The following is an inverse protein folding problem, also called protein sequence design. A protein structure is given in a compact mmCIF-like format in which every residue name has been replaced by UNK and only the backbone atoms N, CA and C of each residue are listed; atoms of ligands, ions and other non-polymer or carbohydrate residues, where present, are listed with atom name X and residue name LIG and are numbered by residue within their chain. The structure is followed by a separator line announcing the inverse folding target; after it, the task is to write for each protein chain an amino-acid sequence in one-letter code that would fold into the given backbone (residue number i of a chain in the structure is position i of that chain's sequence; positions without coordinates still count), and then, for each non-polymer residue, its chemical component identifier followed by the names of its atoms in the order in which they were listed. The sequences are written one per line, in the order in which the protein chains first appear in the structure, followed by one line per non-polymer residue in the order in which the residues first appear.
data_IF_233712542306
#
_entry.id   IF_233712542306
#
_cell.length_a   1.000
_cell.length_b   1.000
_cell.length_c   1.000
_cell.angle_alpha   90.00
_cell.angle_beta   90.00
_cell.angle_gamma   90.00
#
_symmetry.space_group_name_H-M   'P 1'
#
loop_
_entity.id
_entity.type
_entity.pdbx_description
1 polymer ?
#
# COMPACT_ATOMS: atom_id res chain seq x y z
N UNK A 1 -14.90 -31.43 14.38
CA UNK A 1 -14.05 -30.72 14.25
C UNK A 1 -14.35 -29.53 13.85
N UNK A 2 -14.52 -28.26 14.34
CA UNK A 2 -15.35 -26.85 13.58
C UNK A 2 -13.73 -26.60 13.02
N UNK A 3 -14.43 -26.34 11.64
CA UNK A 3 -13.74 -26.22 10.57
C UNK A 3 -13.60 -24.15 10.73
N UNK A 4 -11.95 -24.10 11.17
CA UNK A 4 -11.76 -22.87 11.33
C UNK A 4 -11.36 -22.05 10.17
N UNK A 5 -11.75 -21.09 9.80
CA UNK A 5 -11.86 -20.01 8.57
C UNK A 5 -10.28 -19.94 8.15
N UNK A 6 -9.50 -19.96 7.54
CA UNK A 6 -8.46 -19.75 7.04
C UNK A 6 -8.73 -18.51 6.22
N UNK A 7 -7.63 -17.24 6.55
CA UNK A 7 -7.92 -16.21 6.29
C UNK A 7 -6.39 -15.58 5.42
N UNK A 8 -5.61 -16.06 4.39
CA UNK A 8 -4.89 -15.25 3.71
C UNK A 8 -4.99 -13.70 4.33
N UNK A 9 -3.88 -13.15 4.54
CA UNK A 9 -3.37 -11.51 4.70
C UNK A 9 -1.84 -11.40 4.08
N UNK A 10 -1.75 -9.67 3.66
CA UNK A 10 -1.16 -9.65 2.63
C UNK A 10 -0.12 -8.48 2.94
N UNK A 11 -0.13 -8.34 4.32
CA UNK A 11 0.64 -6.66 4.91
C UNK A 11 1.40 -6.78 4.76
N UNK A 12 2.76 -5.88 4.91
CA UNK A 12 3.99 -5.90 4.95
C UNK A 12 4.32 -6.73 6.18
N UNK A 13 5.20 -7.05 6.44
CA UNK A 13 6.13 -7.58 7.00
C UNK A 13 6.65 -7.34 8.15
N UNK A 14 5.97 -5.93 8.87
CA UNK A 14 5.88 -5.38 10.07
C UNK A 14 4.97 -5.31 10.83
N UNK A 15 4.82 -3.98 11.91
CA UNK A 15 4.08 -4.60 13.25
C UNK A 15 2.49 -4.30 12.75
N UNK A 16 1.90 -3.85 11.63
CA UNK A 16 0.98 -4.15 10.84
C UNK A 16 0.51 -5.22 10.51
N UNK A 17 1.51 -6.30 9.91
CA UNK A 17 1.50 -7.86 9.49
C UNK A 17 0.88 -8.14 11.03
N UNK A 18 1.45 -8.38 12.19
CA UNK A 18 1.44 -8.59 14.07
C UNK A 18 -0.15 -8.39 14.10
N UNK A 19 -0.32 -6.90 14.48
CA UNK A 19 -2.07 -5.89 14.09
C UNK A 19 -2.95 -7.18 13.70
N UNK A 20 -2.56 -7.12 12.33
CA UNK A 20 -3.45 -8.04 11.14
C UNK A 20 -3.93 -10.04 11.86
N UNK A 21 -2.73 -10.39 12.38
CA UNK A 21 -2.58 -11.85 12.60
C UNK A 21 -3.59 -11.75 13.87
N UNK A 22 -3.09 -10.84 15.15
CA UNK A 22 -3.61 -11.02 16.54
C UNK A 22 -5.42 -10.80 16.04
N UNK A 23 -5.72 -9.82 14.99
CA UNK A 23 -7.22 -9.46 15.07
C UNK A 23 -8.09 -10.78 14.53
N UNK A 24 -6.95 -11.69 13.72
CA UNK A 24 -8.23 -12.69 13.23
C UNK A 24 -8.12 -13.86 13.82
N UNK A 25 -6.84 -13.85 14.58
CA UNK A 25 -6.92 -14.84 15.41
C UNK A 25 -8.39 -14.34 17.18
N UNK A 26 -8.65 -12.93 17.07
CA UNK A 26 -9.24 -12.70 17.69
C UNK A 26 -11.22 -13.00 17.46
N UNK A 27 -10.88 -12.51 15.74
CA UNK A 27 -12.45 -13.11 15.21
C UNK A 27 -12.08 -14.78 15.31
N UNK A 28 -11.52 -15.63 15.93
CA UNK A 28 -12.25 -16.75 15.56
C UNK A 28 -11.12 -17.10 13.92
N UNK A 29 -10.70 -16.76 13.56
CA UNK A 29 -10.21 -17.34 12.29
C UNK A 29 -8.68 -17.81 12.35
N UNK A 30 -7.74 -18.60 11.38
CA UNK A 30 -6.66 -18.96 11.28
C UNK A 30 -6.07 -18.09 10.25
N UNK A 31 -5.21 -17.20 10.86
CA UNK A 31 -5.00 -16.30 10.03
C UNK A 31 -3.40 -17.19 8.76
N UNK A 32 -3.53 -16.78 7.72
CA UNK A 32 -2.59 -17.27 7.15
C UNK A 32 -1.24 -15.97 6.05
N UNK A 33 -0.44 -15.54 7.32
CA UNK A 33 0.35 -14.54 7.02
C UNK A 33 1.42 -14.70 5.53
N UNK A 34 0.81 -13.77 4.76
CA UNK A 34 1.86 -13.29 3.60
C UNK A 34 2.45 -12.58 2.31
N UNK A 35 2.76 -11.76 3.98
CA UNK A 35 4.00 -10.46 3.10
C UNK A 35 4.26 -10.17 1.50
N UNK A 36 3.43 -9.49 0.92
CA UNK A 36 2.85 -9.73 -0.46
C UNK A 36 4.07 -8.18 -0.67
N UNK A 37 4.64 -7.26 0.68
CA UNK A 37 4.77 -5.94 -0.14
C UNK A 37 6.24 -5.67 1.17
N UNK A 38 7.19 -5.43 0.71
CA UNK A 38 8.31 -5.12 1.62
C UNK A 38 9.21 -3.84 0.41
N UNK A 39 9.46 -2.90 1.91
CA UNK A 39 10.28 -1.42 1.55
C UNK A 39 11.39 -2.24 0.81
N UNK A 40 12.11 -1.91 -0.19
CA UNK A 40 14.14 -2.06 -0.58
C UNK A 40 14.24 -1.00 -1.05
N UNK A 41 15.28 0.25 0.49
CA UNK A 41 15.84 1.54 0.01
C UNK A 41 16.79 1.37 -1.25
N UNK A 42 16.85 2.60 -2.05
CA UNK A 42 17.19 2.45 -3.56
C UNK A 42 18.80 3.27 -2.73
N UNK A 43 19.06 4.23 -1.37
CA UNK A 43 19.82 4.52 -1.15
C UNK A 43 20.22 5.92 -1.48
N UNK A 44 19.47 6.48 -2.29
CA UNK A 44 18.83 7.64 -3.03
C UNK A 44 18.47 8.88 -1.89
N UNK A 45 19.11 9.67 -2.16
CA UNK A 45 18.58 11.42 -1.38
C UNK A 45 17.98 12.22 -2.07
N UNK A 46 16.96 12.86 -1.53
CA UNK A 46 16.50 14.17 -2.34
C UNK A 46 17.84 15.05 -2.66
N UNK A 47 17.41 16.09 -3.92
CA UNK A 47 18.11 16.76 -3.74
C UNK A 47 18.99 18.50 -3.30
N UNK A 48 19.75 18.57 -2.73
CA UNK A 48 19.86 19.71 -1.50
C UNK A 48 19.66 20.78 -2.04
N UNK A 49 19.30 21.56 -3.28
CA UNK A 49 19.22 22.88 -4.15
C UNK A 49 17.99 22.88 -4.59
N UNK A 50 16.94 22.08 -4.28
CA UNK A 50 15.74 22.22 -4.51
C UNK A 50 14.91 23.64 -3.95
N UNK A 51 14.01 24.41 -4.58
CA UNK A 51 12.85 25.35 -3.69
C UNK A 51 12.00 24.96 -3.32
N UNK A 52 11.48 23.55 -3.61
CA UNK A 52 10.37 23.11 -2.78
C UNK A 52 10.88 21.12 -3.24
N UNK A 53 10.58 20.64 -1.65
CA UNK A 53 11.26 19.09 -1.48
C UNK A 53 9.89 18.11 -0.52
N UNK A 54 8.97 17.80 -1.92
CA UNK A 54 8.08 17.20 -1.42
C UNK A 54 7.73 15.48 -1.15
N UNK A 55 7.57 14.98 0.27
CA UNK A 55 7.41 13.88 0.27
C UNK A 55 5.99 13.51 0.42
N UNK A 56 5.79 11.89 -0.36
CA UNK A 56 4.45 11.56 -0.55
C UNK A 56 4.14 10.30 0.66
N UNK A 57 5.45 9.77 1.67
CA UNK A 57 5.09 9.05 2.17
C UNK A 57 5.80 9.03 3.55
N UNK A 58 5.74 8.61 4.82
CA UNK A 58 6.42 8.58 5.72
C UNK A 58 7.89 7.91 5.78
N UNK A 59 7.75 6.67 4.92
CA UNK A 59 8.44 5.88 4.88
C UNK A 59 9.40 6.82 4.14
N UNK A 60 9.24 7.63 3.18
CA UNK A 60 10.20 8.51 2.57
C UNK A 60 11.00 9.61 3.45
N UNK A 61 10.41 10.11 4.49
CA UNK A 61 10.48 10.82 5.43
C UNK A 61 11.80 9.88 6.17
N UNK A 62 11.48 8.74 6.46
CA UNK A 62 12.08 7.89 7.25
C UNK A 62 13.92 7.44 6.64
N UNK A 63 13.05 7.30 5.43
CA UNK A 63 14.93 7.21 5.13
C UNK A 63 15.60 7.84 4.67
N UNK A 64 14.98 8.88 4.20
CA UNK A 64 15.92 10.26 4.13
C UNK A 64 16.59 10.69 5.78
N UNK A 65 15.91 10.36 6.51
CA UNK A 65 16.19 10.93 7.90
C UNK A 65 17.97 9.84 7.72
N UNK A 66 17.53 8.74 7.99
CA UNK A 66 18.46 7.53 8.19
C UNK A 66 19.82 7.93 7.42
N UNK A 67 19.52 8.53 5.98
CA UNK A 67 20.77 9.07 4.92
C UNK A 67 21.37 10.55 5.26
N UNK A 68 20.90 10.60 6.66
CA UNK A 68 21.25 12.27 7.17
C UNK A 68 21.42 13.37 6.26
N UNK A 69 20.31 13.13 5.22
CA UNK A 69 19.38 14.49 4.73
C UNK A 69 18.63 15.55 5.33
N UNK A 70 19.01 16.62 5.58
CA UNK A 70 18.29 17.59 5.90
C UNK A 70 17.87 18.63 5.28
N UNK A 71 16.73 19.04 5.24
CA UNK A 71 15.86 20.04 4.18
C UNK A 71 16.39 21.77 3.92
N UNK A 72 17.17 21.90 4.44
CA UNK A 72 18.49 23.40 4.44
C UNK A 72 17.32 24.25 4.03
N UNK A 73 17.28 24.99 3.24
CA UNK A 73 16.20 26.01 3.12
C UNK A 73 15.30 26.04 1.84
N UNK A 74 15.07 24.67 1.65
CA UNK A 74 13.96 23.70 0.66
C UNK A 74 13.12 24.65 1.29
N UNK A 75 11.79 24.69 0.62
CA UNK A 75 10.16 24.37 1.56
C UNK A 75 9.93 23.08 1.55
N UNK A 76 9.45 22.80 2.49
CA UNK A 76 9.78 21.26 2.92
C UNK A 76 7.65 21.12 2.86
N UNK A 77 7.21 19.71 1.64
CA UNK A 77 6.02 19.82 1.67
C UNK A 77 5.58 18.43 2.34
N UNK A 78 4.67 17.87 2.71
CA UNK A 78 3.91 16.65 3.21
C UNK A 78 3.01 16.18 2.25
N UNK A 79 2.44 15.00 2.17
CA UNK A 79 1.07 14.77 0.96
C UNK A 79 0.13 14.59 2.37
N UNK A 80 0.63 14.39 3.76
CA UNK A 80 -0.48 14.47 5.42
C UNK A 80 -0.11 14.13 6.06
N UNK A 81 -0.69 14.06 7.43
CA UNK A 81 -0.35 14.45 8.63
C UNK A 81 0.20 13.18 9.30
N UNK A 82 0.54 11.75 8.58
CA UNK A 82 1.11 11.00 8.85
C UNK A 82 2.72 11.20 8.21
N UNK A 83 2.97 11.54 6.86
CA UNK A 83 4.24 12.35 6.91
C UNK A 83 4.90 13.57 7.47
N UNK A 84 3.63 14.12 7.33
CA UNK A 84 3.90 15.50 8.70
C UNK A 84 4.56 15.04 10.61
N UNK A 85 4.21 13.77 10.60
CA UNK A 85 4.51 13.94 12.08
C UNK A 85 6.03 12.90 12.17
N UNK A 86 6.14 12.22 10.76
CA UNK A 86 7.12 11.35 10.74
C UNK A 86 8.75 12.65 10.25
N UNK A 87 8.46 13.38 9.46
CA UNK A 87 8.85 14.75 9.52
C UNK A 87 8.90 15.51 10.85
N UNK A 88 8.59 15.68 11.75
CA UNK A 88 8.17 16.21 12.78
C UNK A 88 9.47 15.42 14.04
N UNK A 89 9.52 14.18 13.74
CA UNK A 89 10.12 13.36 14.57
C UNK A 89 11.57 13.25 13.98
N UNK A 90 12.11 13.05 12.53
CA UNK A 90 13.05 13.66 12.49
C UNK A 90 14.19 15.27 12.91
N UNK A 91 13.01 16.27 13.23
CA UNK A 91 13.21 17.56 13.99
C UNK A 91 13.29 18.13 12.63
N UNK A 92 12.33 18.03 11.64
CA UNK A 92 11.96 18.83 10.45
C UNK A 92 10.84 19.48 11.08
N UNK A 93 10.44 20.88 9.93
CA UNK A 93 9.46 21.57 9.90
C UNK A 93 8.55 21.50 8.68
N UNK A 94 7.24 20.84 8.61
CA UNK A 94 6.36 21.30 7.27
C UNK A 94 6.13 22.31 6.74
N UNK A 95 6.35 23.24 6.01
CA UNK A 95 6.26 24.60 5.56
C UNK A 95 4.49 24.06 4.98
N UNK A 96 4.33 23.23 4.24
CA UNK A 96 3.20 22.82 3.32
C UNK A 96 2.57 21.79 3.53
N UNK A 97 1.15 21.75 3.76
CA UNK A 97 0.36 20.70 3.66
C UNK A 97 -0.93 20.42 2.94
N UNK A 98 -1.59 20.28 2.08
CA UNK A 98 -2.38 20.14 1.28
C UNK A 98 -4.07 19.92 2.36
N UNK A 99 -5.16 20.27 2.15
CA UNK A 99 -6.45 20.05 2.59
C UNK A 99 -7.02 18.73 2.06
N UNK A 100 -6.59 18.05 1.03
CA UNK A 100 -6.69 17.07 0.99
C UNK A 100 -5.29 15.89 0.80
N UNK A 101 -5.80 15.04 1.05
CA UNK A 101 -4.37 14.16 1.46
C UNK A 101 -4.31 13.63 0.06
N UNK A 102 -3.41 13.90 -1.32
CA UNK A 102 -4.11 12.55 -1.97
C UNK A 102 -2.59 13.94 -2.92
N UNK A 103 -2.55 13.15 -4.14
CA UNK A 103 -1.51 13.59 -4.89
C UNK A 103 -2.27 15.45 -5.81
N UNK A 104 -3.60 14.99 -5.97
CA UNK A 104 -4.43 16.08 -6.67
C UNK A 104 -4.31 17.37 -6.01
N UNK A 105 -4.86 17.30 -4.33
CA UNK A 105 -4.55 18.13 -3.49
C UNK A 105 -2.81 18.60 -3.53
N UNK A 106 -1.69 17.76 -3.90
CA UNK A 106 -0.65 18.92 -3.47
C UNK A 106 -0.52 19.31 -4.64
N UNK A 107 -1.28 19.11 -5.78
CA UNK A 107 -1.04 19.91 -6.76
C UNK A 107 -1.92 21.03 -6.79
N UNK A 108 -2.91 21.09 -6.09
CA UNK A 108 -4.33 22.23 -6.12
C UNK A 108 -3.11 23.08 -5.11
N UNK A 109 -2.50 22.62 -3.99
CA UNK A 109 -1.70 23.58 -3.42
C UNK A 109 -0.59 24.18 -4.13
N UNK A 110 -0.24 23.47 -5.02
CA UNK A 110 1.32 24.35 -5.52
C UNK A 110 1.21 24.77 -7.22
N UNK A 111 -0.04 24.73 -8.07
CA UNK A 111 -0.20 25.20 -8.95
C UNK A 111 0.14 26.51 -9.31
N UNK A 112 -0.40 27.31 -8.17
CA UNK A 112 0.29 28.98 -8.24
C UNK A 112 1.48 29.30 -7.61
N UNK A 113 2.42 28.42 -7.06
CA UNK A 113 3.63 29.23 -6.18
C UNK A 113 4.85 28.44 -7.49
N UNK A 114 5.08 27.02 -7.61
CA UNK A 114 6.32 26.16 -8.75
C UNK A 114 6.36 26.32 -9.54
N UNK A 115 5.70 27.56 -10.56
CA UNK A 115 6.39 27.94 -12.02
C UNK A 115 7.69 28.62 -11.77
N UNK A 116 8.42 27.94 -12.86
CA UNK A 116 10.17 28.06 -12.53
C UNK A 116 10.74 27.91 -11.48
N UNK A 117 9.91 26.92 -10.82
CA UNK A 117 10.68 26.35 -9.42
C UNK A 117 11.33 25.48 -9.48
N UNK A 118 12.77 24.82 -8.90
CA UNK A 118 13.46 23.44 -8.87
C UNK A 118 12.26 22.72 -7.40
N UNK A 119 11.31 21.78 -8.45
CA UNK A 119 10.75 20.89 -7.40
C UNK A 119 11.09 19.42 -7.11
N UNK A 120 11.61 18.98 -6.16
CA UNK A 120 12.13 17.51 -6.00
C UNK A 120 10.92 16.88 -5.52
N UNK A 121 10.20 15.59 -6.14
CA UNK A 121 9.60 14.90 -5.55
C UNK A 121 10.26 12.95 -5.09
N UNK A 122 10.15 13.34 -3.95
CA UNK A 122 10.65 11.81 -2.96
C UNK A 122 9.70 11.10 -2.97
N UNK A 123 9.83 10.25 -3.31
CA UNK A 123 8.75 8.96 -3.08
C UNK A 123 9.29 7.61 -3.59
N UNK A 124 8.22 6.34 -3.19
CA UNK A 124 8.60 5.36 -4.18
C UNK A 124 8.09 5.24 -5.51
N UNK A 125 8.54 4.47 -6.34
CA UNK A 125 8.95 3.89 -7.49
C UNK A 125 7.22 3.39 -7.90
N UNK A 126 6.18 3.73 -7.32
CA UNK A 126 5.11 3.12 -7.24
C UNK A 126 4.17 4.82 -6.82
N UNK A 127 4.54 6.08 -6.77
CA UNK A 127 4.09 6.98 -6.53
C UNK A 127 3.05 7.01 -7.81
N UNK A 128 2.02 7.91 -7.49
CA UNK A 128 1.23 8.54 -8.46
C UNK A 128 1.64 9.22 -9.56
N UNK A 129 1.57 9.26 -10.74
CA UNK A 129 1.60 9.71 -12.25
C UNK A 129 1.02 11.46 -12.01
N UNK A 130 0.13 11.46 -11.46
CA UNK A 130 -1.06 12.45 -11.75
C UNK A 130 -0.27 14.04 -10.76
N UNK A 131 0.70 13.52 -10.32
CA UNK A 131 1.43 14.35 -9.58
C UNK A 131 2.61 15.49 -10.04
N UNK A 132 3.38 14.40 -11.06
CA UNK A 132 4.43 14.70 -11.96
C UNK A 132 3.68 15.41 -13.12
N UNK A 133 2.31 15.01 -13.82
CA UNK A 133 1.50 15.63 -14.79
C UNK A 133 0.96 16.94 -14.05
N UNK A 134 0.78 16.94 -12.83
CA UNK A 134 0.34 18.38 -12.20
C UNK A 134 1.68 19.26 -12.21
N UNK A 135 2.50 19.06 -11.78
CA UNK A 135 3.97 19.93 -11.41
C UNK A 135 4.36 20.61 -13.02
N UNK A 136 4.12 19.13 -13.96
CA UNK A 136 4.50 19.63 -15.39
C UNK A 136 3.88 20.47 -15.80
N UNK A 137 2.03 20.32 -15.38
CA UNK A 137 1.01 21.73 -16.33
C UNK A 137 0.88 22.81 -15.62
N UNK A 138 1.81 23.14 -13.96
CA UNK A 138 2.28 24.17 -13.49
C UNK A 138 3.46 24.99 -14.10
N UNK A 139 4.17 24.38 -14.78
CA UNK A 139 5.53 24.51 -15.11
C UNK A 139 6.67 25.25 -14.32
N UNK A 140 6.58 23.31 -13.07
CA UNK A 140 7.59 23.36 -12.34
C UNK A 140 9.02 22.80 -13.25
N UNK A 141 10.13 23.27 -12.92
CA UNK A 141 11.42 22.02 -13.22
C UNK A 141 11.37 21.25 -12.38
N UNK A 142 10.42 20.32 -12.39
CA UNK A 142 10.43 18.89 -11.53
C UNK A 142 11.81 17.72 -11.69
N UNK A 143 12.07 17.45 -10.58
CA UNK A 143 12.85 16.07 -10.68
C UNK A 143 12.02 15.09 -9.72
N UNK A 144 12.29 13.84 -10.23
CA UNK A 144 11.92 12.65 -8.79
C UNK A 144 13.09 11.97 -8.28
N UNK A 145 12.93 11.95 -7.10
CA UNK A 145 13.83 10.71 -6.75
C UNK A 145 13.18 9.92 -5.76
N UNK A 146 13.06 8.49 -6.32
CA UNK A 146 12.55 6.97 -5.94
C UNK A 146 14.03 6.84 -4.58
N UNK A 147 13.26 7.01 -3.58
CA UNK A 147 13.86 6.70 -2.40
C UNK A 147 13.95 4.97 -1.68
N UNK A 148 12.28 4.56 -2.30
CA UNK A 148 12.61 3.10 -1.67
C UNK A 148 11.75 2.49 -3.25
N UNK A 149 11.79 1.01 -3.47
CA UNK A 149 10.84 0.25 -4.05
C UNK A 149 9.86 -0.68 -2.95
N UNK A 150 8.75 -0.44 -3.51
CA UNK A 150 7.78 -1.91 -3.10
C UNK A 150 7.70 -3.03 -3.82
N UNK A 151 8.36 -3.97 -3.04
CA UNK A 151 9.04 -5.13 -3.70
C UNK A 151 7.72 -6.13 -2.58
N UNK A 152 8.14 -7.17 -4.10
CA UNK A 152 7.47 -8.30 -3.33
C UNK A 152 8.62 -9.22 -2.67
N UNK A 153 8.38 -9.10 -1.49
CA UNK A 153 9.32 -10.43 -0.54
C UNK A 153 9.15 -12.12 -1.59
N UNK A 154 10.45 -12.48 -1.47
CA UNK A 154 11.08 -13.99 -2.40
C UNK A 154 10.80 -14.99 -1.79
N UNK A 155 10.47 -14.76 -0.53
CA UNK A 155 9.85 -16.22 0.06
C UNK A 155 8.28 -16.15 0.31
N UNK A 156 7.57 -14.58 0.07
CA UNK A 156 6.18 -15.08 -0.76
C UNK A 156 5.35 -15.82 -1.16
N UNK A 157 3.91 -16.13 -1.30
CA UNK A 157 3.09 -16.94 -2.59
C UNK A 157 2.83 -18.34 -1.64
N UNK A 158 3.12 -18.41 -0.67
CA UNK A 158 1.98 -19.78 0.36
C UNK A 158 0.95 -19.60 0.06
N UNK A 159 0.30 -18.28 0.28
CA UNK A 159 -1.02 -18.25 0.40
C UNK A 159 -2.00 -18.64 -1.29
N UNK A 160 -0.87 -18.32 -2.26
CA UNK A 160 -1.15 -18.64 -3.46
C UNK A 160 -1.46 -20.15 -3.70
N UNK A 161 -0.33 -21.32 -2.93
CA UNK A 161 -0.11 -22.19 -3.40
C UNK A 161 -1.75 -23.27 -2.66
N UNK A 162 -2.03 -22.50 -1.23
CA UNK A 162 -2.90 -22.60 -0.33
C UNK A 162 -4.29 -22.53 -1.42
N UNK A 163 -4.39 -21.26 -1.66
CA UNK A 163 -5.57 -20.95 -2.86
C UNK A 163 -5.77 -22.43 -4.02
N UNK A 164 -4.66 -22.53 -4.60
CA UNK A 164 -4.82 -23.60 -5.85
C UNK A 164 -5.03 -24.83 -5.18
N UNK A 165 -5.11 -24.98 -4.00
CA UNK A 165 -4.91 -26.33 -3.60
C UNK A 165 -6.65 -26.50 -3.11
N UNK A 166 -7.39 -25.39 -2.94
CA UNK A 166 -8.67 -25.26 -2.02
C UNK A 166 -8.68 -25.07 -0.42
N UNK A 167 -7.56 -24.78 -0.12
CA UNK A 167 -7.30 -24.90 1.12
C UNK A 167 -7.30 -23.52 1.80
N UNK A 168 -7.65 -22.38 1.13
CA UNK A 168 -7.94 -20.90 1.77
C UNK A 168 -9.53 -20.73 1.64
N UNK A 169 -10.12 -20.22 2.42
CA UNK A 169 -11.35 -19.77 2.86
C UNK A 169 -11.46 -18.65 2.85
N UNK A 170 -10.59 -17.70 2.78
CA UNK A 170 -10.82 -16.38 2.43
C UNK A 170 -9.01 -15.64 2.27
N UNK A 171 -9.22 -14.35 1.41
CA UNK A 171 -8.43 -13.81 1.39
C UNK A 171 -8.50 -11.98 1.82
N UNK A 172 -8.11 -11.37 1.86
CA UNK A 172 -8.47 -10.11 2.24
C UNK A 172 -6.38 -9.25 1.97
N UNK A 173 -7.26 -8.85 0.80
CA UNK A 173 -6.08 -7.47 -0.02
C UNK A 173 -6.16 -6.18 0.19
N UNK A 174 -5.09 -5.72 0.68
CA UNK A 174 -5.18 -4.28 1.50
C UNK A 174 -4.55 -3.18 0.65
N UNK A 175 -4.02 -3.93 -1.06
CA UNK A 175 -3.67 -3.04 -1.77
C UNK A 175 -4.02 -3.48 -3.55
N UNK A 176 -4.12 -2.81 -4.47
CA UNK A 176 -3.88 -3.02 -5.76
C UNK A 176 -2.48 -4.13 -6.10
N UNK A 177 -1.60 -3.24 -5.41
CA UNK A 177 0.31 -3.86 -5.35
C UNK A 177 -0.11 -5.18 -5.48
N UNK A 178 -0.70 -5.83 -3.76
CA UNK A 178 -0.66 -7.08 -3.05
C UNK A 178 -1.16 -8.20 -4.18
N UNK A 179 -2.43 -7.47 -5.23
CA UNK A 179 -3.33 -8.62 -5.83
C UNK A 179 -2.05 -9.10 -7.53
N UNK A 180 -1.48 -7.88 -7.41
CA UNK A 180 -0.75 -8.10 -8.22
C UNK A 180 0.63 -8.76 -7.95
N UNK A 181 1.08 -8.71 -6.83
CA UNK A 181 2.26 -9.70 -6.11
C UNK A 181 1.78 -11.18 -6.39
N UNK A 182 0.12 -10.76 -5.55
CA UNK A 182 -0.15 -12.71 -5.08
C UNK A 182 -0.51 -13.51 -6.55
N UNK A 183 -0.57 -12.68 -7.84
CA UNK A 183 -0.63 -13.16 -8.66
C UNK A 183 0.75 -13.43 -9.66
N UNK A 184 1.62 -12.60 -9.13
CA UNK A 184 2.98 -13.13 -9.49
C UNK A 184 3.68 -13.86 -8.90
N UNK A 185 3.58 -14.26 -7.39
CA UNK A 185 3.91 -15.37 -6.98
C UNK A 185 3.54 -17.26 -7.52
N UNK A 186 2.13 -16.58 -7.56
CA UNK A 186 0.93 -17.90 -8.97
C UNK A 186 1.87 -18.00 -9.65
N UNK A 187 2.43 -17.31 -10.79
CA UNK A 187 2.59 -17.10 -11.97
C UNK A 187 4.30 -18.05 -12.02
N UNK A 188 4.96 -17.62 -11.25
CA UNK A 188 6.27 -17.96 -10.85
C UNK A 188 6.31 -19.36 -10.58
N UNK A 189 5.08 -19.73 -10.05
CA UNK A 189 4.73 -21.54 -9.28
C UNK A 189 4.36 -22.05 -10.62
N UNK A 190 4.01 -21.28 -11.65
CA UNK A 190 3.35 -22.21 -12.73
C UNK A 190 1.55 -22.18 -12.15
N UNK A 191 0.96 -21.92 -11.18
CA UNK A 191 -0.52 -22.23 -10.73
C UNK A 191 -1.10 -20.99 -10.81
N UNK A 192 -1.13 -19.66 -11.80
CA UNK A 192 -1.74 -18.62 -11.67
C UNK A 192 -3.54 -19.23 -11.79
N UNK A 193 -3.76 -20.19 -12.78
CA UNK A 193 -5.23 -20.39 -12.87
C UNK A 193 -5.58 -21.02 -11.88
N UNK A 194 -5.03 -22.00 -11.58
CA UNK A 194 -6.04 -22.58 -10.33
C UNK A 194 -5.46 -22.02 -8.97
N UNK A 195 -4.99 -20.88 -8.88
CA UNK A 195 -5.03 -19.84 -7.79
C UNK A 195 -6.28 -18.99 -7.78
N UNK A 196 -6.90 -18.53 -9.08
CA UNK A 196 -7.33 -17.71 -9.39
C UNK A 196 -8.78 -18.83 -9.18
N UNK A 197 -8.68 -19.61 -10.26
CA UNK A 197 -10.17 -20.82 -9.44
C UNK A 197 -10.16 -21.05 -7.96
N UNK A 198 -9.35 -21.43 -6.99
CA UNK A 198 -9.43 -21.56 -5.72
C UNK A 198 -9.36 -20.43 -5.08
N UNK A 199 -9.20 -19.08 -5.27
CA UNK A 199 -9.80 -17.54 -4.86
C UNK A 199 -11.57 -17.91 -5.19
N UNK A 200 -12.12 -18.40 -6.46
CA UNK A 200 -13.50 -18.01 -6.79
C UNK A 200 -14.35 -18.53 -5.78
N UNK A 201 -13.52 -20.33 -5.00
CA UNK A 201 -14.25 -20.76 -4.00
C UNK A 201 -14.30 -20.24 -2.49
N UNK A 202 -13.27 -19.13 -2.55
CA UNK A 202 -12.74 -18.52 -1.53
C UNK A 202 -13.64 -17.32 -1.16
N UNK A 203 -14.26 -17.08 0.02
CA UNK A 203 -14.54 -15.11 0.45
C UNK A 203 -12.92 -14.28 -0.25
N UNK A 204 -13.34 -13.45 -1.08
CA UNK A 204 -12.28 -12.41 -0.86
C UNK A 204 -12.81 -10.88 -0.72
N UNK A 205 -11.63 -10.61 -0.08
CA UNK A 205 -12.42 -9.28 0.33
C UNK A 205 -11.07 -8.20 0.02
N UNK A 206 -11.52 -6.90 0.16
CA UNK A 206 -10.74 -5.73 -0.46
C UNK A 206 -10.59 -4.75 -0.03
N UNK A 207 -9.89 -4.07 -0.08
CA UNK A 207 -10.13 -2.71 1.39
C UNK A 207 -10.35 -1.51 0.76
N UNK A 208 -10.44 -1.38 -0.33
CA UNK A 208 -11.52 -0.69 -1.49
C UNK A 208 -11.59 -0.57 -3.00
N UNK A 209 -12.83 0.46 -3.47
CA UNK A 209 -12.81 -0.12 -4.83
C UNK A 209 -11.66 -0.16 -5.78
N UNK A 210 -10.13 1.07 -5.58
CA UNK A 210 -9.24 0.46 -6.71
C UNK A 210 -8.80 -0.69 -6.67
N UNK A 211 -8.14 -1.52 -5.45
CA UNK A 211 -7.84 -2.82 -5.30
C UNK A 211 -9.08 -3.86 -5.76
N UNK A 212 -10.21 -3.87 -5.61
CA UNK A 212 -11.57 -4.47 -6.62
C UNK A 212 -11.32 -4.47 -7.88
N UNK A 213 -11.26 -2.63 -8.60
CA UNK A 213 -10.84 -2.79 -9.75
C UNK A 213 -9.58 -3.70 -10.60
N UNK A 214 -8.53 -4.05 -9.91
CA UNK A 214 -7.48 -4.17 -9.94
C UNK A 214 -7.65 -6.11 -9.98
N UNK A 215 -8.04 -6.32 -9.08
CA UNK A 215 -8.71 -7.98 -9.08
C UNK A 215 -9.26 -8.28 -10.05
N UNK A 216 -10.76 -7.62 -10.40
CA UNK A 216 -11.68 -7.39 -11.50
C UNK A 216 -10.78 -7.43 -12.62
N UNK A 217 -9.58 -7.03 -13.21
CA UNK A 217 -9.32 -6.41 -13.91
C UNK A 217 -8.31 -7.96 -14.52
N UNK A 218 -7.72 -8.78 -13.52
CA UNK A 218 -7.27 -10.31 -13.41
C UNK A 218 -8.19 -11.14 -13.53
N UNK A 219 -9.36 -10.93 -13.17
CA UNK A 219 -10.67 -12.30 -13.65
C UNK A 219 -10.82 -12.96 -12.19
N UNK A 220 -10.25 -12.10 -11.31
CA UNK A 220 -10.97 -12.35 -9.63
C UNK A 220 -11.92 -11.73 -9.33
N UNK A 221 -13.23 -12.02 -9.04
CA UNK A 221 -14.50 -12.30 -8.08
C UNK A 221 -13.75 -11.46 -6.90
N UNK A 222 -14.55 -10.34 -6.60
CA UNK A 222 -14.45 -9.97 -5.10
C UNK A 222 -15.87 -9.81 -4.34
N UNK A 223 -16.04 -10.34 -3.11
CA UNK A 223 -17.31 -10.79 -2.35
C UNK A 223 -17.32 -9.62 -1.95
N UNK A 224 -16.20 -8.75 -0.84
CA UNK A 224 -16.41 -8.42 -0.23
C UNK A 224 -15.42 -6.79 -0.02
N UNK A 225 -16.32 -5.49 -0.36
CA UNK A 225 -15.28 -4.41 -0.16
C UNK A 225 -16.19 -3.31 0.99
N UNK A 226 -15.46 -3.04 2.25
CA UNK A 226 -16.05 -2.80 3.29
C UNK A 226 -16.59 -1.10 3.34
N UNK A 227 -16.99 -0.82 3.99
CA UNK A 227 -18.00 0.82 3.64
C UNK A 227 -16.34 1.72 4.36
N UNK A 228 -15.77 1.30 5.05
CA UNK A 228 -14.92 2.04 6.05
C UNK A 228 -13.29 1.35 5.07
N UNK A 229 -12.23 1.86 4.57
CA UNK A 229 -11.10 1.46 4.64
C UNK A 229 -10.34 1.25 5.11
N UNK A 230 -10.76 -0.02 6.16
CA UNK A 230 -9.60 -0.26 7.07
C UNK A 230 -9.56 -1.37 7.13
N UNK A 231 -8.66 -1.75 7.85
CA UNK A 231 -8.05 -3.61 8.00
C UNK A 231 -9.05 -3.91 8.98
N UNK A 232 -9.68 -3.47 10.50
CA UNK A 232 -10.70 -4.31 11.14
C UNK A 232 -11.75 -4.17 10.46
N UNK A 233 -12.30 -3.04 9.51
CA UNK A 233 -13.71 -3.19 8.76
C UNK A 233 -13.61 -4.83 7.75
N UNK A 234 -12.75 -4.61 7.13
CA UNK A 234 -12.35 -5.56 5.84
C UNK A 234 -11.92 -7.10 6.65
N UNK A 235 -11.50 -7.34 7.37
CA UNK A 235 -11.24 -8.59 8.49
C UNK A 235 -12.13 -9.36 9.14
N UNK A 236 -13.05 -8.25 9.59
CA UNK A 236 -14.52 -8.58 10.17
C UNK A 236 -15.39 -9.14 9.18
N UNK A 237 -15.78 -8.05 7.97
CA UNK A 237 -16.32 -8.59 7.49
C UNK A 237 -16.33 -10.00 6.45
N UNK A 238 -15.18 -10.23 5.89
CA UNK A 238 -14.02 -11.05 5.68
C UNK A 238 -14.50 -12.58 5.98
N UNK A 239 -13.89 -12.77 7.58
CA UNK A 239 -14.05 -13.52 8.67
C UNK A 239 -16.37 -13.57 8.96
N UNK A 240 -17.06 -13.25 8.88
CA UNK A 240 -18.29 -13.21 8.85
C UNK A 240 -19.00 -13.81 7.52
N UNK A 241 -18.32 -13.28 6.34
CA UNK A 241 -18.90 -14.08 5.25
C UNK A 241 -18.17 -15.54 4.82
N UNK A 242 -17.07 -15.76 5.26
CA UNK A 242 -16.46 -17.22 5.53
C UNK A 242 -17.31 -17.96 6.15
N UNK A 243 -17.70 -17.72 7.74
CA UNK A 243 -18.05 -18.70 8.44
C UNK A 243 -19.31 -19.03 7.81
N UNK A 244 -19.27 -20.43 8.57
CA UNK A 244 -20.09 -21.51 7.81
C UNK A 244 -21.51 -21.09 8.57
N UNK A 245 -22.02 -20.65 7.62
CA UNK A 245 -24.20 -20.43 7.77
C UNK A 245 -24.26 -21.90 8.54
N UNK A 246 -24.87 -22.02 10.21
CA UNK A 246 -25.12 -22.63 10.73
C UNK A 246 -26.85 -22.32 10.42
N UNK A 247 -27.24 -23.24 9.22
CA UNK A 247 -28.68 -23.11 9.64
C UNK A 247 -29.40 -24.32 10.26
N UNK A 248 -30.14 -23.42 11.04
CA UNK A 248 -30.75 -24.41 12.41
C UNK A 248 -31.98 -25.36 11.94
#
# INVERSE_FOLDING_TARGET
MSHQVRVAVFRPDDERLVEAVELLDSLGATPIPDPMLAVEPTGASPAPDADYTIFTSKTGIELAAEADWEPAETILVSIGPGTTAAAETAGWTVDREPETYSSTGLVDLLENEVADKQVEVARSDHGSQELLDGLEAADADWAETVLYKLIRPPESGRSAELAADGELEAAAFTSSLTVDHFLAAAEERGIREAAIEGLDEAVVGVIGEPTRETAAGHGIDVDIVPSEATFEALATAVVEAAAPSYTE
#
